data_IF_004424430964
#
_entry.id   IF_004424430964
#
_cell.length_a   1.000
_cell.length_b   1.000
_cell.length_c   1.000
_cell.angle_alpha   90.00
_cell.angle_beta   90.00
_cell.angle_gamma   90.00
#
_symmetry.space_group_name_H-M   'P 1'
#
loop_
_entity.id
_entity.type
_entity.pdbx_description
1 polymer ?
#
# COMPACT_ATOMS: atom_id res chain seq x y z
N UNK A 1 59.66 39.88 -2.55
CA UNK A 1 59.55 38.49 -2.58
C UNK A 1 59.24 38.05 -1.08
N UNK A 2 58.30 38.24 -0.80
CA UNK A 2 57.86 37.44 0.84
C UNK A 2 56.47 37.03 0.91
N UNK A 3 56.37 35.25 1.49
CA UNK A 3 55.08 34.63 0.73
C UNK A 3 53.43 34.85 1.66
N UNK A 4 52.52 35.05 0.41
CA UNK A 4 51.61 35.11 1.30
C UNK A 4 51.16 33.67 1.46
N UNK A 5 51.00 33.39 2.67
CA UNK A 5 50.58 32.23 3.60
C UNK A 5 49.25 32.34 3.00
N UNK A 6 48.34 31.22 2.23
CA UNK A 6 46.92 30.76 2.04
C UNK A 6 46.74 30.03 2.90
N UNK A 7 45.95 30.55 4.10
CA UNK A 7 45.29 29.82 5.09
C UNK A 7 44.16 29.25 4.46
N UNK A 8 44.07 28.02 3.78
CA UNK A 8 43.30 27.32 3.60
C UNK A 8 42.05 26.83 4.91
N UNK A 9 41.14 27.79 4.89
CA UNK A 9 40.32 27.36 5.59
C UNK A 9 39.47 25.94 5.58
N UNK A 10 40.06 24.88 6.05
CA UNK A 10 39.25 23.46 5.97
C UNK A 10 37.96 23.93 6.56
N UNK A 11 36.76 24.19 5.81
CA UNK A 11 35.82 24.33 6.51
C UNK A 11 35.21 22.85 7.37
N UNK A 12 35.21 22.46 8.66
CA UNK A 12 35.08 21.49 9.41
C UNK A 12 33.54 22.00 9.21
N UNK A 13 33.08 20.28 8.29
CA UNK A 13 31.58 20.15 8.64
C UNK A 13 31.38 19.93 10.10
N UNK A 14 30.48 20.82 10.36
CA UNK A 14 30.00 20.02 11.68
C UNK A 14 29.29 18.84 11.77
N UNK A 15 29.72 18.02 12.72
CA UNK A 15 28.93 17.19 12.25
C UNK A 15 27.71 16.88 13.15
N UNK A 16 27.00 16.41 12.72
CA UNK A 16 25.48 16.36 13.58
C UNK A 16 25.92 15.92 15.18
N UNK A 17 25.13 16.95 16.38
CA UNK A 17 25.24 16.45 17.51
C UNK A 17 24.57 15.61 17.84
N UNK A 18 24.99 14.65 18.89
CA UNK A 18 24.47 13.13 19.14
C UNK A 18 22.97 13.78 19.94
N UNK A 19 22.49 14.31 20.18
CA UNK A 19 21.36 14.81 20.44
C UNK A 19 20.22 14.85 18.53
N UNK A 20 20.87 15.55 17.79
CA UNK A 20 20.38 15.43 16.56
C UNK A 20 20.02 14.02 15.78
N UNK A 21 20.87 13.21 16.60
CA UNK A 21 20.64 12.02 16.04
C UNK A 21 19.79 10.96 16.38
N UNK A 22 19.07 11.05 17.76
CA UNK A 22 18.75 10.78 18.81
C UNK A 22 17.55 10.46 17.95
N UNK A 23 16.45 11.91 18.05
CA UNK A 23 15.19 11.99 17.38
C UNK A 23 14.94 10.82 16.16
N UNK A 24 15.96 10.34 15.27
CA UNK A 24 15.43 9.98 13.66
C UNK A 24 15.76 8.34 14.26
N UNK A 25 16.66 8.27 15.10
CA UNK A 25 17.19 6.92 15.62
C UNK A 25 15.38 6.10 16.38
N UNK A 26 14.32 7.26 17.09
CA UNK A 26 13.80 6.67 17.91
C UNK A 26 12.37 6.72 16.69
N UNK A 27 12.53 7.42 15.97
CA UNK A 27 11.66 7.05 14.75
C UNK A 27 11.74 5.80 14.04
N UNK A 28 13.30 5.31 13.41
CA UNK A 28 13.57 4.33 13.15
C UNK A 28 13.30 3.35 13.70
N UNK A 29 13.36 3.17 15.49
CA UNK A 29 13.10 1.84 16.63
C UNK A 29 11.16 2.25 15.84
N UNK A 30 10.52 2.88 16.14
CA UNK A 30 9.19 2.81 16.08
C UNK A 30 8.66 1.99 14.62
N UNK A 31 9.22 2.83 14.08
CA UNK A 31 8.84 2.20 12.26
C UNK A 31 9.17 0.98 12.35
N UNK A 32 10.52 0.25 12.78
CA UNK A 32 11.19 -0.60 12.87
C UNK A 32 9.81 -1.64 13.01
N UNK A 33 9.56 -1.28 14.51
CA UNK A 33 8.63 -2.27 15.41
C UNK A 33 7.46 -2.10 14.22
N UNK A 34 7.02 -1.50 14.04
CA UNK A 34 5.53 -1.50 13.14
C UNK A 34 5.93 -2.41 11.85
N UNK A 35 6.68 -2.14 11.03
CA UNK A 35 6.94 -3.15 9.94
C UNK A 35 7.15 -4.65 10.28
N UNK A 36 7.63 -4.68 12.20
CA UNK A 36 7.75 -6.54 12.12
C UNK A 36 6.28 -6.42 12.42
N UNK A 37 5.46 -5.73 12.87
CA UNK A 37 3.99 -6.01 13.29
C UNK A 37 3.45 -6.09 12.15
N UNK A 38 3.52 -5.79 11.12
CA UNK A 38 3.18 -6.13 9.91
C UNK A 38 3.41 -7.20 8.91
N UNK A 39 4.34 -7.86 9.29
CA UNK A 39 4.85 -8.75 9.06
C UNK A 39 4.64 -10.17 9.26
N UNK A 40 4.53 -9.89 10.64
CA UNK A 40 3.84 -11.61 11.74
C UNK A 40 2.21 -11.00 11.37
N UNK A 41 1.38 -10.27 10.63
CA UNK A 41 -0.18 -9.90 10.70
C UNK A 41 -0.51 -9.63 9.23
N UNK A 42 0.53 -9.93 8.45
CA UNK A 42 0.06 -9.56 7.28
C UNK A 42 0.32 -10.92 6.37
N UNK A 43 -0.71 -11.63 6.01
CA UNK A 43 -1.33 -13.06 5.99
C UNK A 43 -1.19 -13.37 4.00
N UNK A 44 -0.26 -13.73 3.09
CA UNK A 44 -0.82 -13.19 1.59
C UNK A 44 -2.45 -14.18 1.65
N UNK A 45 -2.57 -13.34 0.51
CA UNK A 45 -3.94 -13.79 0.06
C UNK A 45 -3.81 -14.91 -1.03
N UNK A 46 -4.41 -16.25 -0.73
CA UNK A 46 -4.93 -17.01 -1.45
C UNK A 46 -6.13 -16.97 -2.37
N UNK A 47 -6.68 -17.72 -3.30
CA UNK A 47 -7.64 -18.08 -4.30
C UNK A 47 -8.69 -18.66 -2.95
N UNK A 48 -8.61 -19.52 -1.86
CA UNK A 48 -9.23 -19.75 -0.96
C UNK A 48 -9.29 -18.57 0.22
N UNK A 49 -9.38 -17.57 -0.23
CA UNK A 49 -9.73 -16.37 0.89
C UNK A 49 -10.98 -15.40 -0.56
N UNK A 50 -11.12 -15.82 -1.87
CA UNK A 50 -12.33 -15.41 -1.88
C UNK A 50 -13.51 -15.88 -2.41
N UNK A 51 -14.32 -15.57 -2.34
CA UNK A 51 -15.66 -15.92 -2.89
C UNK A 51 -16.69 -15.71 -3.94
N UNK A 52 -17.10 -16.26 -4.91
CA UNK A 52 -17.26 -16.10 -6.60
C UNK A 52 -18.50 -15.67 -7.07
N UNK A 53 -19.08 -14.57 -7.02
CA UNK A 53 -20.40 -14.33 -7.56
C UNK A 53 -20.44 -14.32 -8.85
N UNK A 54 -21.66 -15.22 -9.07
CA UNK A 54 -21.93 -15.11 -10.00
C UNK A 54 -23.90 -14.00 -10.41
N UNK A 55 -24.30 -13.54 -11.52
CA UNK A 55 -25.41 -12.75 -11.70
C UNK A 55 -25.43 -11.77 -12.49
N UNK A 56 -26.87 -11.43 -13.10
CA UNK A 56 -27.18 -10.45 -13.50
C UNK A 56 -27.22 -8.77 -12.67
N UNK A 57 -26.31 -7.60 -12.91
CA UNK A 57 -26.40 -6.55 -12.26
C UNK A 57 -27.71 -5.99 -12.32
N UNK A 58 -28.17 -5.28 -11.37
CA UNK A 58 -29.63 -4.39 -11.51
C UNK A 58 -29.13 -3.28 -11.72
N UNK A 59 -27.98 -2.71 -11.68
CA UNK A 59 -27.33 -1.55 -11.86
C UNK A 59 -25.92 -1.57 -12.16
N UNK A 60 -25.00 -1.03 -13.46
CA UNK A 60 -23.51 -1.23 -13.06
C UNK A 60 -23.62 0.51 -13.59
N UNK A 61 -23.02 1.84 -12.79
CA UNK A 61 -22.94 2.99 -13.08
C UNK A 61 -21.36 3.19 -12.85
N UNK A 62 -21.12 4.51 -13.40
CA UNK A 62 -19.62 4.99 -13.20
C UNK A 62 -19.81 6.26 -12.33
N UNK A 63 -19.50 6.06 -11.18
CA UNK A 63 -19.40 7.26 -10.16
C UNK A 63 -18.08 8.20 -10.25
N UNK A 64 -18.44 9.36 -10.14
CA UNK A 64 -16.98 10.47 -10.20
C UNK A 64 -17.16 10.72 -8.93
N UNK A 65 -16.12 10.12 -8.33
CA UNK A 65 -15.91 11.27 -6.77
C UNK A 65 -15.97 12.23 -6.56
N UNK A 66 -17.06 12.99 -5.83
CA UNK A 66 -17.44 14.35 -5.74
C UNK A 66 -16.42 15.39 -5.58
N UNK A 67 -15.17 14.72 -4.75
CA UNK A 67 -13.92 15.18 -4.71
C UNK A 67 -12.60 15.19 -4.84
N UNK A 68 -12.19 15.36 -5.77
CA UNK A 68 -10.93 15.15 -6.64
C UNK A 68 -10.46 13.68 -6.48
N UNK A 69 -11.53 12.40 -6.33
CA UNK A 69 -11.27 11.18 -6.32
C UNK A 69 -11.54 10.67 -7.96
N UNK A 70 -10.96 9.13 -7.50
CA UNK A 70 -10.63 8.73 -8.78
C UNK A 70 -12.29 8.22 -8.75
N UNK A 71 -12.33 8.07 -10.79
CA UNK A 71 -13.60 7.35 -10.84
C UNK A 71 -14.10 5.75 -10.36
N UNK A 72 -14.65 5.15 -9.76
CA UNK A 72 -15.33 4.00 -9.77
C UNK A 72 -16.65 2.92 -10.41
N UNK A 73 -16.43 2.45 -10.57
CA UNK A 73 -17.42 1.42 -10.85
C UNK A 73 -18.23 0.74 -9.53
N UNK A 74 -19.14 1.28 -9.45
CA UNK A 74 -20.52 0.63 -8.66
C UNK A 74 -21.50 -0.30 -9.78
N UNK A 75 -21.53 -1.76 -9.07
CA UNK A 75 -22.16 -3.01 -9.20
C UNK A 75 -23.03 -2.99 -8.34
N UNK A 76 -24.33 -2.92 -8.30
CA UNK A 76 -25.36 -3.87 -7.72
C UNK A 76 -25.98 -4.89 -8.40
N UNK A 77 -26.33 -5.97 -6.99
CA UNK A 77 -26.90 -7.37 -7.59
C UNK A 77 -28.29 -6.78 -6.88
N UNK A 78 -29.47 -7.88 -7.83
CA UNK A 78 -31.20 -7.16 -7.30
C UNK A 78 -31.22 -7.54 -5.58
N UNK A 79 -30.52 -9.08 -5.50
CA UNK A 79 -31.14 -9.30 -4.26
C UNK A 79 -29.73 -9.04 -2.87
N UNK A 80 -29.08 -8.60 -3.44
CA UNK A 80 -27.84 -7.97 -2.17
C UNK A 80 -27.74 -6.67 -1.75
N UNK A 81 -28.16 -6.17 -0.44
CA UNK A 81 -27.82 -4.62 0.22
C UNK A 81 -26.50 -4.16 -0.08
N UNK A 82 -25.69 -5.37 -0.38
CA UNK A 82 -23.80 -4.49 -0.63
C UNK A 82 -23.61 -4.13 -1.77
N UNK A 83 -22.63 -2.97 -1.77
CA UNK A 83 -22.16 -2.40 -3.01
C UNK A 83 -21.20 -3.30 -3.33
N UNK A 84 -20.78 -3.57 -4.60
CA UNK A 84 -19.77 -3.44 -4.98
C UNK A 84 -19.18 -2.90 -5.99
N UNK A 85 -17.92 -2.51 -5.55
CA UNK A 85 -17.16 -1.54 -6.40
C UNK A 85 -15.83 -1.79 -7.25
N UNK A 86 -15.24 -1.32 -7.93
CA UNK A 86 -14.51 -1.75 -8.81
C UNK A 86 -13.30 -0.63 -8.48
N UNK A 87 -12.00 -0.22 -8.11
CA UNK A 87 -11.17 0.97 -7.91
C UNK A 87 -10.94 0.96 -9.69
N UNK A 88 -10.88 2.12 -9.77
CA UNK A 88 -10.01 2.25 -11.29
C UNK A 88 -8.72 2.45 -11.56
N UNK A 89 -8.09 3.12 -10.96
CA UNK A 89 -6.09 2.58 -10.93
C UNK A 89 -5.90 1.96 -10.17
N UNK A 90 -6.61 1.11 -8.93
CA UNK A 90 -5.97 -0.41 -8.53
C UNK A 90 -5.12 -1.12 -9.69
N UNK A 91 -5.81 -1.36 -10.74
CA UNK A 91 -5.54 -2.14 -11.83
C UNK A 91 -5.71 -1.22 -12.96
N UNK A 92 -4.30 -0.64 -13.17
CA UNK A 92 -3.74 -0.07 -14.99
C UNK A 92 -4.14 -0.64 -16.00
N UNK A 93 -4.21 -1.91 -15.43
CA UNK A 93 -4.52 -3.10 -16.94
C UNK A 93 -6.33 -3.03 -16.97
N UNK A 94 -6.95 -2.09 -16.61
CA UNK A 94 -8.38 -2.26 -17.42
C UNK A 94 -8.54 -1.86 -18.59
N UNK A 95 -7.43 -1.83 -19.41
CA UNK A 95 -7.37 -1.51 -20.59
C UNK A 95 -8.50 -0.99 -21.63
N UNK A 96 -9.45 -2.00 -21.02
CA UNK A 96 -10.65 -1.64 -21.79
C UNK A 96 -11.90 -1.29 -20.95
N UNK A 97 -11.55 -0.37 -19.91
CA UNK A 97 -12.88 -0.01 -18.98
C UNK A 97 -14.05 0.11 -19.83
N UNK A 98 -14.02 0.78 -20.91
CA UNK A 98 -15.04 1.54 -21.73
C UNK A 98 -16.09 -0.06 -22.65
N UNK A 99 -14.75 -1.17 -23.16
CA UNK A 99 -15.80 -2.27 -23.25
C UNK A 99 -16.39 -2.99 -21.92
N UNK A 100 -15.59 -2.88 -21.19
CA UNK A 100 -16.63 -3.50 -19.38
C UNK A 100 -17.51 -2.91 -19.23
N UNK A 101 -17.90 -1.66 -19.55
CA UNK A 101 -19.15 -0.83 -19.10
C UNK A 101 -19.60 -1.14 -20.11
N UNK A 102 -19.56 -1.17 -21.39
CA UNK A 102 -20.85 -1.87 -22.40
C UNK A 102 -21.25 -2.83 -22.26
N UNK A 103 -19.92 -3.94 -21.94
CA UNK A 103 -20.77 -5.48 -21.93
C UNK A 103 -21.31 -5.70 -20.93
N UNK A 104 -21.03 -5.44 -19.40
CA UNK A 104 -21.26 -5.38 -17.87
C UNK A 104 -23.09 -4.81 -18.15
N UNK A 105 -23.16 -3.59 -18.93
CA UNK A 105 -24.42 -2.89 -19.29
C UNK A 105 -25.13 -3.49 -20.07
N UNK A 106 -25.06 -4.83 -20.95
CA UNK A 106 -26.19 -4.68 -22.10
C UNK A 106 -27.31 -5.87 -21.28
N UNK A 107 -28.27 -5.86 -22.16
CA UNK A 107 -29.51 -6.91 -21.41
C UNK A 107 -29.16 -7.75 -21.28
N UNK A 108 -29.40 -8.79 -20.28
CA UNK A 108 -29.33 -9.91 -19.76
C UNK A 108 -27.52 -9.99 -19.96
N UNK A 109 -26.48 -9.26 -19.07
CA UNK A 109 -25.06 -9.42 -18.90
C UNK A 109 -25.13 -10.78 -17.93
N UNK A 110 -24.24 -11.32 -18.00
CA UNK A 110 -24.04 -12.09 -16.66
C UNK A 110 -22.80 -11.84 -16.56
N UNK A 111 -22.40 -10.88 -15.21
CA UNK A 111 -21.16 -10.63 -14.50
C UNK A 111 -21.04 -11.89 -13.34
N UNK A 112 -19.33 -12.50 -13.43
CA UNK A 112 -18.70 -12.95 -12.57
C UNK A 112 -17.71 -12.34 -11.59
N UNK A 113 -17.64 -12.03 -10.56
CA UNK A 113 -16.53 -11.43 -9.89
C UNK A 113 -16.38 -12.06 -8.42
N UNK A 114 -15.33 -11.66 -8.05
CA UNK A 114 -14.55 -12.23 -6.88
C UNK A 114 -13.81 -11.02 -5.83
N UNK A 115 -14.63 -11.66 -4.84
CA UNK A 115 -14.26 -10.54 -3.38
C UNK A 115 -13.85 -11.62 -2.47
N UNK A 116 -13.31 -11.06 -1.69
CA UNK A 116 -12.55 -11.32 -0.45
C UNK A 116 -13.39 -11.73 0.88
N UNK A 117 -13.72 -12.77 1.11
CA UNK A 117 -14.54 -13.02 2.23
C UNK A 117 -14.37 -12.34 3.35
N UNK A 118 -13.16 -12.01 3.54
CA UNK A 118 -13.25 -11.31 5.03
C UNK A 118 -13.76 -9.93 4.65
N UNK A 119 -13.85 -9.20 3.32
CA UNK A 119 -14.21 -7.95 3.03
C UNK A 119 -15.88 -8.29 3.25
N UNK A 120 -15.80 -9.30 2.54
CA UNK A 120 -17.67 -9.36 2.72
C UNK A 120 -18.87 -9.94 3.88
N UNK A 121 -17.38 -10.15 4.33
CA UNK A 121 -18.06 -10.19 6.60
C UNK A 121 -17.69 -9.34 7.14
N UNK A 122 -17.44 -8.39 6.57
CA UNK A 122 -17.20 -6.83 7.22
C UNK A 122 -16.94 -5.70 6.28
N UNK A 123 -17.87 -5.40 5.79
CA UNK A 123 -17.54 -4.56 4.52
C UNK A 123 -17.38 -3.32 5.08
N UNK A 124 -16.88 -2.53 4.61
CA UNK A 124 -16.13 -1.32 4.64
C UNK A 124 -17.12 -0.60 4.54
N UNK A 125 -17.21 0.56 5.29
CA UNK A 125 -17.90 1.58 5.63
C UNK A 125 -17.03 2.80 5.65
N UNK A 126 -17.31 3.66 4.24
CA UNK A 126 -16.17 4.88 4.03
C UNK A 126 -17.23 5.86 5.20
N UNK A 127 -16.86 6.72 5.73
CA UNK A 127 -16.43 7.86 6.54
C UNK A 127 -17.62 9.23 5.78
N UNK A 128 -17.37 9.24 4.81
CA UNK A 128 -18.12 10.00 3.86
C UNK A 128 -19.52 9.26 2.89
N UNK A 129 -19.52 8.15 2.61
CA UNK A 129 -20.49 7.45 2.39
C UNK A 129 -20.45 5.85 3.14
N UNK A 130 -21.31 6.33 3.91
CA UNK A 130 -21.21 5.12 5.23
C UNK A 130 -22.19 3.55 4.75
N UNK A 131 -22.39 3.39 3.75
CA UNK A 131 -23.04 2.01 3.21
C UNK A 131 -22.22 1.28 2.86
N UNK A 132 -22.47 -0.17 3.63
CA UNK A 132 -21.38 -1.24 3.51
C UNK A 132 -20.67 -1.31 1.91
N UNK A 133 -19.67 -1.70 1.58
CA UNK A 133 -18.87 -1.61 0.42
C UNK A 133 -18.13 -2.61 0.44
N UNK A 134 -18.12 -3.46 -0.95
CA UNK A 134 -16.97 -4.39 -0.83
C UNK A 134 -16.34 -4.05 -2.24
N UNK A 135 -15.02 -4.39 -2.01
CA UNK A 135 -14.04 -3.98 -3.56
C UNK A 135 -14.05 -5.14 -4.23
N UNK A 136 -14.46 -5.28 -5.71
CA UNK A 136 -14.50 -6.53 -6.38
C UNK A 136 -12.65 -6.85 -7.09
N UNK A 137 -12.14 -8.04 -6.63
CA UNK A 137 -10.81 -8.57 -7.08
C UNK A 137 -10.69 -9.18 -8.35
N UNK A 138 -11.81 -9.95 -8.71
CA UNK A 138 -11.51 -10.13 -10.23
C UNK A 138 -12.63 -9.87 -11.15
N UNK A 139 -12.95 -9.91 -12.18
CA UNK A 139 -14.38 -9.42 -12.64
C UNK A 139 -14.25 -9.82 -14.55
N UNK A 140 -15.35 -10.83 -14.44
CA UNK A 140 -15.60 -11.21 -16.15
C UNK A 140 -17.23 -10.72 -16.74
N UNK A 141 -17.29 -10.86 -17.60
CA UNK A 141 -18.49 -10.33 -18.24
C UNK A 141 -18.70 -11.62 -19.14
N UNK A 142 -19.67 -12.89 -19.24
CA UNK A 142 -19.87 -13.91 -20.06
C UNK A 142 -18.09 -14.59 -20.07
N UNK A 143 -18.01 -14.94 -21.01
CA UNK A 143 -16.32 -15.48 -21.25
C UNK A 143 -15.18 -14.60 -21.35
N UNK A 144 -15.47 -13.21 -21.32
CA UNK A 144 -14.41 -12.40 -21.16
C UNK A 144 -13.87 -12.33 -19.31
N UNK A 145 -13.08 -12.76 -19.70
CA UNK A 145 -12.34 -11.82 -18.34
C UNK A 145 -11.97 -10.10 -18.61
N UNK A 146 -12.05 -9.56 -17.97
CA UNK A 146 -11.39 -8.09 -17.77
C UNK A 146 -10.48 -8.16 -17.13
N UNK A 147 -10.25 -8.79 -15.89
CA UNK A 147 -9.36 -8.60 -14.45
C UNK A 147 -10.03 -10.38 -13.73
N UNK A 148 -8.34 -10.52 -13.95
CA UNK A 148 -8.44 -12.17 -13.25
C UNK A 148 -7.98 -11.78 -11.55
N UNK A 149 -8.28 -13.10 -11.09
CA UNK A 149 -8.24 -13.36 -9.75
C UNK A 149 -6.54 -13.74 -9.43
N UNK A 150 -5.95 -14.38 -10.64
CA UNK A 150 -4.36 -14.42 -10.76
C UNK A 150 -3.57 -13.09 -10.88
N UNK A 151 -3.98 -12.76 -11.56
CA UNK A 151 -3.43 -11.07 -11.33
C UNK A 151 -3.44 -10.85 -10.16
N UNK A 152 -4.33 -10.40 -9.50
CA UNK A 152 -4.49 -9.92 -7.85
C UNK A 152 -3.54 -10.41 -7.07
N UNK A 153 -3.80 -11.77 -7.13
CA UNK A 153 -2.59 -12.47 -6.01
C UNK A 153 -1.35 -12.39 -6.55
N UNK A 154 -0.91 -12.18 -7.59
CA UNK A 154 0.47 -11.97 -8.18
C UNK A 154 0.68 -10.61 -7.56
N UNK A 155 -0.05 -9.54 -8.00
CA UNK A 155 0.00 -8.22 -7.35
C UNK A 155 0.45 -8.17 -6.06
N UNK A 156 -0.61 -9.07 -4.74
CA UNK A 156 -0.13 -8.95 -3.47
C UNK A 156 1.36 -9.96 -3.28
N UNK A 157 1.51 -10.33 -3.96
CA UNK A 157 2.88 -11.39 -3.53
C UNK A 157 3.76 -10.20 -4.34
N UNK A 158 3.99 -9.73 -5.32
CA UNK A 158 4.96 -8.62 -5.43
C UNK A 158 4.98 -7.54 -4.49
N UNK A 159 3.65 -7.21 -3.89
CA UNK A 159 3.81 -6.11 -2.99
C UNK A 159 4.45 -7.06 -1.70
N UNK A 160 3.83 -7.45 -1.31
CA UNK A 160 4.48 -8.75 -0.28
C UNK A 160 6.15 -8.63 -0.47
N UNK A 161 6.61 -9.16 -1.09
CA UNK A 161 8.13 -8.72 -1.91
C UNK A 161 8.79 -7.45 -1.53
N UNK A 162 7.84 -6.43 -1.51
CA UNK A 162 8.56 -4.57 -1.39
C UNK A 162 8.41 -4.63 0.39
N UNK A 163 7.29 -5.40 0.47
CA UNK A 163 7.18 -5.08 1.71
C UNK A 163 8.68 -5.79 2.78
N UNK A 164 8.89 -7.18 2.36
CA UNK A 164 9.78 -7.82 2.96
C UNK A 164 11.22 -7.03 3.01
N UNK A 165 11.63 -6.61 1.60
CA UNK A 165 12.60 -5.90 1.52
C UNK A 165 13.09 -4.33 3.09
N UNK A 166 11.60 -3.70 3.01
CA UNK A 166 11.45 -2.67 3.68
C UNK A 166 11.45 -3.19 5.16
N UNK A 167 11.39 -4.47 5.43
CA UNK A 167 11.34 -4.86 6.86
C UNK A 167 12.52 -5.37 7.42
N UNK A 168 13.54 -5.61 6.10
CA UNK A 168 14.92 -5.60 6.66
C UNK A 168 15.82 -4.57 6.54
N UNK A 169 15.50 -3.47 5.44
CA UNK A 169 16.21 -2.83 5.28
C UNK A 169 16.17 -1.77 6.59
N UNK A 170 14.66 -1.26 7.17
CA UNK A 170 14.73 -0.09 8.41
C UNK A 170 15.45 -0.57 9.50
N UNK A 171 15.08 -1.90 9.80
CA UNK A 171 15.71 -2.23 11.14
C UNK A 171 17.38 -2.74 11.01
N UNK A 172 18.01 -2.57 10.23
CA UNK A 172 19.82 -2.34 9.84
C UNK A 172 19.59 -1.21 9.98
N UNK A 173 19.15 0.27 8.69
CA UNK A 173 19.28 1.14 9.74
C UNK A 173 19.36 1.71 10.88
N UNK A 174 18.60 1.24 11.61
CA UNK A 174 18.07 1.92 12.60
C UNK A 174 19.21 1.45 13.60
N UNK A 175 19.91 0.12 13.45
CA UNK A 175 20.75 -0.78 14.23
C UNK A 175 21.93 0.32 14.03
N UNK A 176 22.49 0.38 12.81
CA UNK A 176 23.65 1.16 12.62
C UNK A 176 23.48 2.39 12.84
N UNK A 177 22.58 3.59 12.98
CA UNK A 177 22.05 4.44 13.54
C UNK A 177 22.64 4.25 15.36
N UNK A 178 21.86 3.29 15.26
CA UNK A 178 22.14 2.85 17.31
C UNK A 178 24.13 2.77 16.96
N UNK A 179 24.95 1.93 16.96
CA UNK A 179 25.36 1.97 16.69
C UNK A 179 26.43 3.03 16.44
N UNK A 180 26.43 4.03 15.58
CA UNK A 180 26.82 5.39 15.30
C UNK A 180 26.60 5.92 16.67
N UNK A 181 25.34 6.07 17.57
CA UNK A 181 25.25 6.92 18.83
C UNK A 181 25.94 6.30 20.14
N UNK A 182 26.10 5.23 19.74
CA UNK A 182 26.96 4.58 21.02
C UNK A 182 28.31 5.00 20.98
N UNK A 183 28.68 4.71 19.76
CA UNK A 183 30.01 5.33 19.30
C UNK A 183 30.71 6.66 19.77
N UNK A 184 29.86 7.92 19.35
CA UNK A 184 29.80 8.56 19.86
C UNK A 184 29.60 9.44 21.50
N UNK A 185 28.79 8.44 21.67
CA UNK A 185 28.79 8.17 23.28
C UNK A 185 30.09 7.63 24.09
N UNK A 186 31.01 6.60 23.61
CA UNK A 186 32.13 6.12 24.32
C UNK A 186 33.74 7.31 23.96
N UNK A 187 33.21 8.19 22.84
CA UNK A 187 34.40 8.74 22.89
C UNK A 187 34.40 10.32 23.64
N UNK A 188 32.49 11.09 24.10
CA UNK A 188 32.63 11.95 24.99
C UNK A 188 33.29 11.29 26.41
N UNK A 189 32.93 10.16 26.52
CA UNK A 189 33.78 9.38 27.76
C UNK A 189 34.58 8.75 28.07
N UNK A 190 35.90 9.16 26.48
CA UNK A 190 37.43 9.68 27.01
C UNK A 190 37.88 10.28 28.21
N UNK A 191 38.47 10.30 29.00
CA UNK A 191 39.27 10.87 29.77
C UNK A 191 40.25 12.48 28.74
N UNK A 192 40.29 13.19 29.10
CA UNK A 192 40.99 14.75 28.76
C UNK A 192 42.69 14.01 28.85
N UNK A 193 43.57 13.76 28.04
CA UNK A 193 44.71 13.49 28.13
C UNK A 193 45.71 14.59 28.83
N UNK A 194 45.15 14.88 29.83
CA UNK A 194 46.32 16.34 30.62
C UNK A 194 47.26 15.70 31.20
#
# INVERSE_FOLDING_TARGET
MAKRRRRKKRKQKAEPSARQLLAPFLIGVVFSCVMLYFLVTHRTLHESDFEQFKGTPSSVTVLKSSNKGQPFVEIRLPEDPIRYRIPVEVYKDMSDTSGFLRAAQAPGAELSFYVERGARQHPDKPAIDPKPTVFIDAVSVGSREYYSLRQRIAWDESNQLALHILIVVFPLLTAYMGWQLWLRRTELDKPDPR
#
